data_IF_498131549031
#
_entry.id   IF_498131549031
#
_cell.length_a   1.000
_cell.length_b   1.000
_cell.length_c   1.000
_cell.angle_alpha   90.00
_cell.angle_beta   90.00
_cell.angle_gamma   90.00
#
_symmetry.space_group_name_H-M   'P 1'
#
loop_
_entity.id
_entity.type
_entity.pdbx_description
1 polymer ?
#
# COMPACT_ATOMS: atom_id res chain seq x y z
N UNK A 1 -10.54 -4.50 11.59
CA UNK A 1 -10.20 -3.47 10.54
C UNK A 1 -9.15 -2.30 10.51
N UNK A 2 -9.34 -1.04 11.47
CA UNK A 2 -8.56 -0.48 12.15
C UNK A 2 -7.10 -1.08 12.43
N UNK A 3 -6.88 -1.89 13.08
CA UNK A 3 -5.64 -2.49 13.81
C UNK A 3 -5.29 -2.95 12.51
N UNK A 4 -5.99 -3.51 11.22
CA UNK A 4 -5.02 -4.29 10.08
C UNK A 4 -4.88 -3.42 9.06
N UNK A 5 -5.41 -2.35 9.02
CA UNK A 5 -5.01 -1.35 8.14
C UNK A 5 -4.55 -0.28 8.28
N UNK A 6 -4.34 0.18 9.99
CA UNK A 6 -3.68 1.24 10.37
C UNK A 6 -2.40 1.81 9.66
N UNK A 7 -1.46 0.48 9.26
CA UNK A 7 -0.33 0.94 8.89
C UNK A 7 -0.13 1.31 7.28
N UNK A 8 -0.98 0.81 6.73
CA UNK A 8 -1.20 1.30 5.15
C UNK A 8 -1.34 2.76 5.18
N UNK A 9 -2.58 2.84 6.64
CA UNK A 9 -2.90 4.33 6.31
C UNK A 9 -1.91 5.64 6.79
N UNK A 10 -1.58 5.35 7.21
CA UNK A 10 -0.21 6.10 7.64
C UNK A 10 0.84 6.67 6.48
N UNK A 11 0.84 5.68 5.65
CA UNK A 11 1.28 5.94 3.99
C UNK A 11 0.83 7.32 3.53
N UNK A 12 -0.37 7.79 4.21
CA UNK A 12 -1.43 8.81 3.62
C UNK A 12 -0.98 9.92 4.48
N UNK A 13 0.41 9.94 5.06
CA UNK A 13 0.99 11.11 6.46
C UNK A 13 1.91 11.52 5.61
N UNK A 14 2.96 11.35 4.92
CA UNK A 14 3.98 11.44 4.32
C UNK A 14 4.09 11.70 3.09
N UNK A 15 5.21 12.55 2.65
CA UNK A 15 5.39 13.26 1.54
C UNK A 15 5.51 12.47 0.01
N UNK A 16 5.80 11.50 0.41
CA UNK A 16 5.40 10.14 -0.72
C UNK A 16 4.17 9.33 -1.17
N UNK A 17 3.05 9.89 -0.34
CA UNK A 17 1.75 9.09 -0.51
C UNK A 17 1.70 8.73 -1.70
N UNK A 18 1.26 9.82 -2.99
CA UNK A 18 1.26 9.14 -4.20
C UNK A 18 1.91 8.12 -4.95
N UNK A 19 3.36 7.78 -4.59
CA UNK A 19 3.99 7.04 -4.95
C UNK A 19 3.71 5.78 -3.84
N UNK A 20 3.35 5.90 -2.91
CA UNK A 20 3.24 4.84 -2.07
C UNK A 20 1.54 3.91 -2.48
N UNK A 21 0.35 5.07 -2.86
CA UNK A 21 -0.38 4.11 -3.48
C UNK A 21 -0.41 3.55 -4.80
N UNK A 22 0.10 4.43 -5.43
CA UNK A 22 0.57 3.81 -7.09
C UNK A 22 1.44 2.50 -6.92
N UNK A 23 2.40 2.31 -6.35
CA UNK A 23 3.02 1.17 -5.60
C UNK A 23 2.18 -0.10 -4.71
N UNK A 24 1.40 0.29 -4.06
CA UNK A 24 0.22 -0.37 -3.78
C UNK A 24 -0.84 -0.88 -4.74
N UNK A 25 -1.41 0.24 -5.43
CA UNK A 25 -1.97 -0.71 -6.63
C UNK A 25 -1.25 -1.35 -7.63
N UNK A 26 0.23 -1.88 -7.82
CA UNK A 26 0.26 -2.74 -8.65
C UNK A 26 0.99 -3.75 -7.83
N UNK A 27 1.46 -3.81 -6.79
CA UNK A 27 1.25 -4.71 -5.81
C UNK A 27 -0.15 -5.69 -6.18
N UNK A 28 -1.25 -4.89 -5.93
CA UNK A 28 -2.28 -5.10 -5.83
C UNK A 28 -2.96 -6.01 -6.95
N UNK A 29 -2.02 -5.90 -8.03
CA UNK A 29 -2.48 -6.08 -9.71
C UNK A 29 -3.78 -5.19 -10.28
N UNK A 30 -3.41 -4.26 -9.56
CA UNK A 30 -4.86 -3.34 -9.55
C UNK A 30 -4.51 -1.80 -10.74
N UNK A 31 -2.86 -1.80 -10.94
CA UNK A 31 -2.00 -0.66 -11.59
C UNK A 31 -0.99 -0.53 -12.09
N UNK A 32 -0.31 0.44 -12.10
CA UNK A 32 0.88 0.43 -12.32
C UNK A 32 1.43 1.41 -11.07
N UNK A 33 3.01 1.27 -10.85
CA UNK A 33 3.51 2.36 -9.85
C UNK A 33 4.16 3.62 -10.61
N UNK A 34 3.93 3.79 -11.98
CA UNK A 34 3.74 4.61 -12.72
C UNK A 34 3.31 6.08 -11.53
N UNK A 35 4.11 7.10 -12.02
CA UNK A 35 4.02 8.53 -11.15
C UNK A 35 4.53 9.74 -12.30
N UNK A 36 3.60 10.87 -12.57
CA UNK A 36 3.60 11.86 -13.27
C UNK A 36 4.64 12.80 -12.57
N UNK A 37 5.57 13.01 -13.37
CA UNK A 37 6.80 14.03 -13.23
C UNK A 37 5.94 15.48 -12.88
N UNK A 38 7.00 16.02 -11.82
CA UNK A 38 8.61 16.26 -11.45
C UNK A 38 8.18 14.63 -10.15
N UNK A 39 6.74 14.13 -10.23
CA UNK A 39 7.39 12.78 -8.73
C UNK A 39 7.97 11.70 -9.28
N UNK A 40 8.97 11.31 -8.45
CA UNK A 40 9.53 10.01 -9.02
C UNK A 40 9.32 8.43 -8.38
N UNK A 41 9.66 7.10 -9.04
CA UNK A 41 9.32 6.49 -8.06
C UNK A 41 9.93 6.33 -6.71
N UNK A 42 9.14 5.63 -6.17
CA UNK A 42 9.90 4.91 -4.43
C UNK A 42 11.44 3.79 -5.15
N UNK A 43 12.02 4.12 -4.40
CA UNK A 43 13.65 3.46 -4.93
C UNK A 43 14.22 2.59 -3.36
N UNK A 44 14.67 1.76 -3.11
CA UNK A 44 15.75 1.46 -2.31
C UNK A 44 14.79 0.86 -0.94
N UNK A 45 15.31 1.21 0.06
CA UNK A 45 14.71 0.85 1.12
C UNK A 45 13.41 0.87 1.48
N UNK A 46 13.20 2.38 0.61
CA UNK A 46 11.37 3.13 1.03
C UNK A 46 10.16 1.90 0.30
N UNK A 47 11.11 1.82 -0.88
CA UNK A 47 10.24 0.92 -1.90
C UNK A 47 9.88 -0.70 -1.20
N UNK A 48 11.10 -0.91 -0.71
CA UNK A 48 11.19 -2.49 0.18
C UNK A 48 9.60 -2.77 1.15
N UNK A 49 9.59 -1.28 1.66
CA UNK A 49 9.04 -1.78 3.56
C UNK A 49 7.57 -1.52 2.78
N UNK A 50 7.70 -0.53 1.49
CA UNK A 50 5.65 0.09 1.28
C UNK A 50 5.40 -1.39 0.60
N UNK A 51 6.26 -2.06 0.41
CA UNK A 51 5.93 -3.65 -0.22
C UNK A 51 5.49 -4.72 -0.17
N UNK A 52 6.49 -4.78 1.20
CA UNK A 52 6.22 -5.73 2.51
C UNK A 52 5.10 -5.22 3.19
N UNK A 53 4.45 -4.22 3.88
CA UNK A 53 3.62 -4.20 4.44
C UNK A 53 2.22 -4.10 3.31
N UNK A 54 2.84 -4.05 2.01
CA UNK A 54 0.96 -4.15 1.42
C UNK A 54 1.19 -5.88 1.27
N UNK A 55 2.10 -6.49 0.99
CA UNK A 55 1.58 -7.82 0.87
C UNK A 55 1.29 -8.67 2.53
N UNK A 56 1.71 -8.02 3.61
CA UNK A 56 1.41 -8.38 5.09
C UNK A 56 0.41 -7.91 4.97
N UNK A 57 -0.24 -6.98 4.68
CA UNK A 57 -1.94 -6.44 5.02
C UNK A 57 -2.79 -7.88 4.24
N UNK A 58 -2.21 -7.97 3.07
CA UNK A 58 -2.59 -9.12 1.39
C UNK A 58 -3.15 -9.94 2.33
N UNK A 59 -1.51 -10.68 3.26
CA UNK A 59 -1.89 -11.88 3.55
C UNK A 59 -2.68 -12.13 4.56
N UNK A 60 -2.44 -10.90 5.90
CA UNK A 60 -3.44 -11.26 7.09
C UNK A 60 -5.21 -10.78 6.70
N UNK A 61 -5.08 -10.34 5.87
CA UNK A 61 -6.44 -9.63 5.73
C UNK A 61 -7.74 -10.06 6.36
N UNK A 62 -8.28 -9.81 7.28
CA UNK A 62 -9.48 -10.00 8.10
C UNK A 62 -10.64 -10.72 7.28
N UNK A 63 -10.99 -12.14 7.75
CA UNK A 63 -12.14 -12.78 7.10
C UNK A 63 -13.11 -12.11 7.87
N UNK A 64 -14.29 -11.58 6.67
CA UNK A 64 -15.39 -10.98 7.47
C UNK A 64 -16.95 -11.62 6.93
N UNK A 65 -16.60 -12.66 6.26
CA UNK A 65 -17.95 -13.78 5.81
C UNK A 65 -18.95 -13.75 6.93
N UNK A 66 -18.50 -14.59 8.38
CA UNK A 66 -19.44 -14.66 9.38
C UNK A 66 -19.96 -12.92 9.87
N UNK A 67 -19.92 -12.01 9.50
CA UNK A 67 -20.71 -10.57 9.49
C UNK A 67 -21.84 -10.43 8.87
N UNK A 68 -21.79 -11.30 7.40
CA UNK A 68 -22.76 -11.32 6.32
C UNK A 68 -22.65 -9.95 5.88
N UNK A 69 -21.47 -9.49 5.40
CA UNK A 69 -20.76 -8.00 4.68
C UNK A 69 -20.92 -8.63 3.41
#
# INVERSE_FOLDING_TARGET
>A
IYRWFLPLLRLDTIPTLVQCIKLAEQVCGRGSEQVRAPRQLLKGEERQQVIQMVEHALATRLDLSKYNL
#
